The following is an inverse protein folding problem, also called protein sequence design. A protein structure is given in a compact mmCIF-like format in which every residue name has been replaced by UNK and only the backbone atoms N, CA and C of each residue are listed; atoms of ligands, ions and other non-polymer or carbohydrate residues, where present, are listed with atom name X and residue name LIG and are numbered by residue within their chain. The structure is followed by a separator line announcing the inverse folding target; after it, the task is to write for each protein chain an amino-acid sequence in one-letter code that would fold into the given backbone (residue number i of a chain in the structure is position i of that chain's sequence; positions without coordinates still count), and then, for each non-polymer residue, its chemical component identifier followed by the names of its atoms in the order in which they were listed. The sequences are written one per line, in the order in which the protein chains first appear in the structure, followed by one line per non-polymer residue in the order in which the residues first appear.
data_IF_635653040418
#
_entry.id   IF_635653040418
#
_cell.length_a   1.000
_cell.length_b   1.000
_cell.length_c   1.000
_cell.angle_alpha   90.00
_cell.angle_beta   90.00
_cell.angle_gamma   90.00
#
_symmetry.space_group_name_H-M   'P 1'
#
loop_
_entity.id
_entity.type
_entity.pdbx_description
1 polymer ?
#
# COMPACT_ATOMS: atom_id res chain seq x y z
N UNK A 1 6.72 11.05 -6.71
CA UNK A 1 4.91 10.84 -7.19
C UNK A 1 4.51 12.02 -6.03
N UNK A 2 4.34 11.71 -5.10
CA UNK A 2 4.09 12.71 -3.42
C UNK A 2 3.98 14.53 -4.01
N UNK A 3 5.19 14.44 -4.11
CA UNK A 3 5.58 15.79 -3.91
C UNK A 3 5.51 16.41 -5.42
N UNK A 4 5.07 16.06 -6.15
CA UNK A 4 4.39 16.38 -7.81
C UNK A 4 3.13 16.82 -7.37
N UNK A 5 2.01 16.00 -6.61
CA UNK A 5 0.75 16.03 -6.21
C UNK A 5 0.09 16.92 -5.29
N UNK A 6 1.19 17.20 -4.17
CA UNK A 6 1.43 17.89 -2.52
C UNK A 6 0.74 19.10 -2.45
N UNK A 7 0.28 19.50 -3.56
CA UNK A 7 -0.72 20.67 -3.34
C UNK A 7 -2.20 20.68 -3.23
N UNK A 8 -2.53 18.93 -3.94
CA UNK A 8 -3.61 18.40 -4.19
C UNK A 8 -4.22 17.89 -2.80
N UNK A 9 -3.05 17.38 -1.80
CA UNK A 9 -3.31 16.31 -1.15
C UNK A 9 -3.18 16.92 0.18
N UNK A 10 -3.24 18.68 0.68
CA UNK A 10 -3.59 19.19 1.96
C UNK A 10 -2.54 18.57 3.17
N UNK A 11 -1.82 17.69 2.94
CA UNK A 11 -0.27 17.28 4.05
C UNK A 11 -0.27 19.09 4.74
N UNK A 12 -0.53 18.27 6.09
CA UNK A 12 0.10 19.67 6.87
C UNK A 12 1.18 19.73 7.47
N UNK A 13 1.98 18.83 7.61
CA UNK A 13 3.17 18.03 8.26
C UNK A 13 3.86 17.00 7.79
N UNK A 14 5.27 16.59 7.45
CA UNK A 14 5.70 15.49 7.07
C UNK A 14 7.04 15.11 7.91
N UNK A 15 6.81 14.01 8.32
CA UNK A 15 8.22 13.65 9.47
C UNK A 15 8.44 12.68 9.31
N UNK A 16 9.72 12.54 8.56
CA UNK A 16 10.56 10.99 8.50
C UNK A 16 11.04 10.19 9.41
N UNK A 17 10.70 8.75 9.40
CA UNK A 17 10.83 7.64 10.56
C UNK A 17 11.84 6.89 9.94
N UNK A 18 12.76 6.15 10.54
CA UNK A 18 13.56 5.21 10.63
C UNK A 18 13.13 4.33 9.37
N UNK A 19 11.59 3.54 9.41
CA UNK A 19 11.35 2.89 8.51
C UNK A 19 10.20 3.48 7.52
N UNK A 20 10.14 4.88 7.33
CA UNK A 20 8.87 5.33 6.46
C UNK A 20 8.69 6.68 6.71
N UNK A 21 7.75 7.36 5.87
CA UNK A 21 7.28 8.86 6.43
C UNK A 21 6.00 8.73 6.73
N UNK A 22 5.49 9.87 8.15
CA UNK A 22 4.38 10.14 8.21
C UNK A 22 4.06 11.27 7.65
N UNK A 23 2.87 11.17 7.43
CA UNK A 23 1.69 12.66 6.64
C UNK A 23 0.55 13.00 7.46
N UNK A 24 0.70 14.07 8.11
CA UNK A 24 -0.52 14.91 8.98
C UNK A 24 -1.58 15.55 8.40
N UNK A 25 -2.64 15.66 8.30
CA UNK A 25 -3.92 15.86 7.97
C UNK A 25 -4.41 16.61 9.29
N UNK A 26 -5.54 17.93 8.44
CA UNK A 26 -6.16 18.28 9.25
C UNK A 26 -7.39 17.54 9.55
N UNK A 27 -8.11 16.90 8.79
CA UNK A 27 -9.23 16.39 8.66
C UNK A 27 -9.01 14.31 8.32
N UNK A 28 -9.95 13.77 9.08
CA UNK A 28 -9.98 12.26 8.57
C UNK A 28 -10.33 12.21 6.99
N UNK A 29 -10.80 12.77 6.42
CA UNK A 29 -11.49 12.76 5.00
C UNK A 29 -10.49 12.38 4.16
N UNK A 30 -9.15 13.72 4.08
CA UNK A 30 -8.17 13.98 3.57
C UNK A 30 -7.30 13.00 3.71
N UNK A 31 -6.98 12.16 5.08
CA UNK A 31 -5.92 11.23 5.40
C UNK A 31 -6.56 9.90 4.69
N UNK A 32 -8.02 9.82 4.67
CA UNK A 32 -8.61 8.70 3.91
C UNK A 32 -8.31 8.86 2.10
N UNK A 33 -8.34 9.82 1.65
CA UNK A 33 -8.25 10.39 0.55
C UNK A 33 -6.68 10.41 -0.20
N UNK A 34 -5.86 10.26 0.76
CA UNK A 34 -4.44 10.20 0.64
C UNK A 34 -4.09 8.76 0.34
N UNK A 35 -4.64 7.90 1.49
CA UNK A 35 -4.44 6.43 1.26
C UNK A 35 -5.50 5.78 0.38
N UNK A 36 -6.17 6.27 -0.13
CA UNK A 36 -6.83 5.76 -1.39
C UNK A 36 -6.09 6.01 -2.56
N UNK A 37 -5.59 7.35 -2.62
CA UNK A 37 -4.47 7.61 -3.60
C UNK A 37 -3.50 7.02 -3.85
N UNK A 38 -2.76 6.57 -2.70
CA UNK A 38 -2.13 5.77 -2.44
C UNK A 38 -1.59 4.12 -3.28
N UNK A 39 -3.31 3.53 -3.11
CA UNK A 39 -3.66 2.66 -3.63
C UNK A 39 -3.45 2.36 -5.26
N UNK A 40 -3.77 3.96 -5.86
CA UNK A 40 -3.70 4.28 -7.15
C UNK A 40 -2.28 4.06 -7.93
N UNK A 41 -0.81 3.90 -7.07
CA UNK A 41 0.02 4.78 -7.39
C UNK A 41 0.80 3.39 -6.79
N UNK A 42 1.06 2.38 -5.73
CA UNK A 42 1.95 2.18 -5.62
C UNK A 42 0.89 0.00 -4.68
N UNK A 43 0.80 -0.90 -4.96
CA UNK A 43 0.82 -1.97 -4.48
C UNK A 43 0.93 -1.91 -2.71
N UNK A 44 0.13 -1.87 -1.94
CA UNK A 44 0.15 -2.38 -0.51
C UNK A 44 -1.27 -2.48 -0.04
N UNK A 45 -1.30 -2.89 1.53
CA UNK A 45 -2.76 -3.06 2.14
C UNK A 45 -2.33 -1.51 2.83
N UNK A 46 -3.47 -1.39 3.82
CA UNK A 46 -3.93 -0.68 4.85
C UNK A 46 -4.48 -0.79 5.64
N UNK A 47 -4.01 -0.54 7.51
CA UNK A 47 -4.57 -0.97 8.49
C UNK A 47 -5.37 0.88 8.76
N UNK A 48 -6.22 0.86 9.65
CA UNK A 48 -6.72 1.82 10.35
C UNK A 48 -6.68 1.54 11.69
N UNK A 49 -6.57 2.63 12.74
CA UNK A 49 -6.16 2.46 14.18
C UNK A 49 -6.82 3.77 14.61
N UNK A 50 -7.84 4.27 15.40
CA UNK A 50 -8.27 5.05 16.21
C UNK A 50 -8.00 5.47 17.87
N UNK A 51 -7.65 6.52 18.40
CA UNK A 51 -7.35 6.93 20.03
C UNK A 51 -8.09 7.74 19.81
N UNK A 52 -9.13 7.82 21.29
CA UNK A 52 -9.65 8.47 22.03
C UNK A 52 -8.86 9.79 22.74
N UNK A 53 -8.86 10.72 22.02
CA UNK A 53 -8.21 11.92 23.01
C UNK A 53 -8.38 12.66 24.33
N UNK A 54 -9.75 13.35 24.12
CA UNK A 54 -10.80 13.48 25.16
C UNK A 54 -12.21 13.52 24.81
N UNK A 55 -13.18 13.45 25.79
CA UNK A 55 -14.86 13.21 26.26
C UNK A 55 -14.69 14.64 26.41
N UNK A 56 -16.20 14.92 26.15
CA UNK A 56 -16.57 16.03 26.44
C UNK A 56 -18.22 15.90 26.84
N UNK A 57 -18.48 15.25 27.87
CA UNK A 57 -19.89 14.49 28.63
C UNK A 57 -20.64 15.79 28.30
N UNK A 58 -20.74 17.13 28.87
CA UNK A 58 -21.66 18.06 28.62
C UNK A 58 -22.40 18.15 27.00
N UNK A 59 -21.64 17.87 26.09
CA UNK A 59 -21.57 18.93 24.79
C UNK A 59 -21.80 17.15 23.75
N UNK A 60 -21.59 16.31 24.04
CA UNK A 60 -21.33 14.59 24.02
C UNK A 60 -20.28 14.96 22.88
N UNK A 61 -19.45 15.41 23.14
CA UNK A 61 -18.51 14.99 21.43
C UNK A 61 -17.32 14.50 22.28
N UNK A 62 -16.32 14.14 21.16
CA UNK A 62 -15.55 13.34 21.62
C UNK A 62 -14.31 13.13 19.98
N UNK A 63 -13.13 14.14 20.43
CA UNK A 63 -11.56 14.00 20.06
C UNK A 63 -11.32 12.68 19.80
N UNK A 64 -10.98 12.62 18.37
CA UNK A 64 -10.20 11.10 18.15
C UNK A 64 -9.54 11.37 17.07
N UNK A 65 -7.87 10.82 17.51
CA UNK A 65 -6.90 11.01 16.37
C UNK A 65 -6.78 9.34 15.81
N UNK A 66 -7.09 9.42 14.93
CA UNK A 66 -7.06 8.79 13.49
C UNK A 66 -5.67 8.54 12.75
N UNK A 67 -5.19 7.16 13.09
CA UNK A 67 -3.95 7.00 12.59
C UNK A 67 -4.32 5.32 11.24
N UNK A 68 -3.33 5.86 10.03
CA UNK A 68 -3.99 5.01 8.65
C UNK A 68 -2.32 4.28 8.53
N UNK A 69 -2.15 3.46 8.67
CA UNK A 69 -0.71 2.53 8.32
C UNK A 69 -1.00 2.01 6.81
N UNK A 70 0.01 2.28 6.08
CA UNK A 70 -0.36 2.00 4.81
C UNK A 70 1.43 1.41 4.39
N UNK A 71 1.06 0.05 4.54
CA UNK A 71 2.37 -0.82 4.16
C UNK A 71 2.46 -1.08 2.66
N UNK A 72 3.31 -0.71 1.96
CA UNK A 72 4.25 -1.09 0.62
C UNK A 72 4.71 -2.39 0.86
N UNK A 73 4.04 -3.20 -0.69
CA UNK A 73 4.45 -4.28 -0.97
C UNK A 73 6.18 -4.34 -0.70
N UNK A 74 6.89 -5.55 -0.40
CA UNK A 74 8.35 -5.18 -0.35
C UNK A 74 9.40 -5.88 -1.78
N UNK A 75 8.68 -5.02 -3.08
CA UNK A 75 9.30 -5.74 -4.04
C UNK A 75 9.49 -4.30 -5.15
N UNK A 76 10.88 -4.20 -5.93
CA UNK A 76 11.15 -3.32 -6.92
C UNK A 76 11.29 -3.95 -8.29
N UNK A 77 11.17 -2.92 -8.68
CA UNK A 77 11.38 -3.48 -10.32
C UNK A 77 12.68 -4.16 -10.39
N UNK A 78 12.51 -4.88 -11.69
CA UNK A 78 14.24 -5.57 -11.75
C UNK A 78 14.73 -6.79 -11.08
N UNK A 79 13.28 -7.04 -10.11
CA UNK A 79 13.72 -8.14 -9.09
C UNK A 79 13.45 -9.69 -9.86
N UNK A 80 13.83 -10.44 -9.31
CA UNK A 80 13.57 -12.09 -9.48
C UNK A 80 12.92 -12.30 -8.60
N UNK A 81 11.50 -13.02 -8.64
CA UNK A 81 10.95 -13.47 -7.45
C UNK A 81 9.97 -14.82 -7.94
N UNK A 82 10.53 -15.57 -6.65
CA UNK A 82 9.84 -17.03 -6.19
C UNK A 82 8.03 -16.85 -6.36
N UNK A 83 7.30 -17.12 -6.74
CA UNK A 83 5.87 -16.62 -6.56
C UNK A 83 5.39 -18.68 -5.85
N UNK A 84 4.87 -18.53 -4.86
CA UNK A 84 4.48 -19.49 -4.13
C UNK A 84 3.48 -20.34 -5.26
N UNK A 85 3.59 -21.78 -5.14
CA UNK A 85 2.85 -22.29 -5.98
C UNK A 85 1.51 -22.03 -6.44
N UNK A 86 0.41 -21.82 -5.21
CA UNK A 86 -0.71 -21.52 -5.19
C UNK A 86 -0.96 -20.26 -6.41
N UNK A 87 -0.07 -19.15 -6.06
CA UNK A 87 0.03 -18.34 -6.68
C UNK A 87 0.26 -18.06 -8.28
N UNK A 88 1.19 -18.62 -8.09
CA UNK A 88 1.93 -19.21 -9.79
C UNK A 88 0.60 -20.11 -10.58
N UNK A 89 0.09 -20.92 -10.26
CA UNK A 89 -1.05 -21.55 -10.55
C UNK A 89 -2.30 -20.93 -10.90
N UNK A 90 -2.69 -19.39 -10.10
CA UNK A 90 -3.79 -18.78 -10.04
C UNK A 90 -3.49 -17.66 -11.01
N UNK A 91 -2.19 -17.27 -11.24
CA UNK A 91 -1.89 -16.21 -12.54
C UNK A 91 -1.67 -17.11 -13.51
N UNK A 92 -1.39 -18.31 -13.73
CA UNK A 92 -1.10 -19.28 -15.16
C UNK A 92 0.35 -18.95 -15.62
N UNK A 93 1.42 -18.57 -14.85
CA UNK A 93 2.41 -18.66 -15.26
C UNK A 93 3.24 -19.71 -13.91
N UNK A 94 4.82 -20.30 -14.34
CA UNK A 94 5.63 -20.86 -13.82
C UNK A 94 5.94 -19.79 -12.64
N UNK A 95 6.69 -20.66 -11.37
CA UNK A 95 7.14 -19.69 -10.31
C UNK A 95 8.05 -18.91 -10.41
N UNK A 96 8.99 -18.71 -11.44
CA UNK A 96 9.68 -18.29 -11.33
C UNK A 96 9.79 -16.98 -12.83
N UNK A 97 9.81 -15.79 -12.07
CA UNK A 97 9.18 -14.63 -12.65
C UNK A 97 10.34 -13.40 -12.37
N UNK A 98 10.38 -12.19 -13.47
CA UNK A 98 10.74 -11.44 -13.23
C UNK A 98 9.89 -10.02 -13.16
N UNK A 99 10.33 -8.86 -12.41
CA UNK A 99 9.49 -8.22 -12.01
C UNK A 99 9.18 -7.34 -13.07
N UNK A 100 8.44 -6.76 -14.31
CA UNK A 100 9.22 -5.42 -14.89
C UNK A 100 8.60 -4.06 -14.38
N UNK A 101 7.53 -4.07 -14.00
CA UNK A 101 7.65 -2.90 -13.29
C UNK A 101 6.44 -2.68 -12.16
N UNK A 102 6.41 -1.87 -11.39
CA UNK A 102 5.82 -1.70 -10.09
C UNK A 102 4.37 -0.54 -10.28
N UNK A 103 3.14 -0.70 -10.63
CA UNK A 103 2.65 0.72 -10.28
C UNK A 103 1.11 0.01 -9.00
N UNK A 104 0.13 0.54 -9.57
CA UNK A 104 -1.08 -0.38 -8.55
C UNK A 104 -1.37 -1.53 -8.68
N UNK A 105 -0.26 -2.55 -9.23
CA UNK A 105 -0.46 -3.87 -9.66
C UNK A 105 1.15 -4.39 -10.20
N UNK A 106 1.62 -5.40 -9.67
CA UNK A 106 3.07 -5.85 -9.97
C UNK A 106 2.71 -6.46 -11.06
N UNK A 107 3.65 -5.96 -12.25
CA UNK A 107 3.84 -6.84 -13.22
C UNK A 107 5.01 -7.69 -13.62
N UNK A 108 4.79 -8.88 -13.87
CA UNK A 108 5.75 -10.24 -14.12
C UNK A 108 5.91 -10.88 -15.36
N UNK A 109 7.03 -11.06 -15.74
CA UNK A 109 7.31 -11.55 -16.55
C UNK A 109 7.75 -13.22 -16.67
N UNK A 110 7.29 -14.29 -16.83
CA UNK A 110 7.21 -15.57 -16.98
C UNK A 110 8.62 -16.35 -18.04
N UNK A 111 9.98 -16.49 -17.20
CA UNK A 111 11.30 -16.36 -17.96
C UNK A 111 10.90 -17.52 -18.67
N UNK A 112 10.73 -18.59 -18.49
CA UNK A 112 10.40 -19.80 -18.89
C UNK A 112 8.97 -19.93 -20.03
N UNK A 113 8.28 -19.66 -20.05
CA UNK A 113 6.56 -19.23 -21.00
C UNK A 113 6.98 -18.49 -21.50
N UNK A 114 7.24 -17.13 -21.32
CA UNK A 114 7.50 -16.23 -22.08
C UNK A 114 6.28 -15.04 -22.30
N UNK A 115 5.49 -15.44 -20.76
CA UNK A 115 4.06 -14.70 -20.49
C UNK A 115 4.17 -13.31 -19.69
N UNK A 116 3.50 -12.49 -19.99
CA UNK A 116 3.57 -11.26 -19.16
C UNK A 116 2.24 -11.67 -18.21
N UNK A 117 2.18 -11.45 -17.03
CA UNK A 117 1.07 -11.23 -16.37
C UNK A 117 1.27 -10.33 -14.99
N UNK A 118 0.16 -9.87 -14.28
CA UNK A 118 -0.26 -9.02 -13.68
C UNK A 118 -0.56 -9.53 -12.17
N UNK A 119 0.12 -9.18 -10.95
CA UNK A 119 -0.21 -9.54 -9.59
C UNK A 119 -1.01 -8.29 -9.06
N UNK A 120 -2.11 -8.37 -8.65
CA UNK A 120 -2.76 -7.44 -7.16
C UNK A 120 -1.95 -7.29 -5.74
N UNK A 121 -1.97 -6.56 -5.45
CA UNK A 121 -1.52 -6.06 -4.06
C UNK A 121 -2.47 -6.99 -3.19
N UNK A 122 -3.58 -7.60 -2.92
CA UNK A 122 -3.96 -8.35 -2.47
C UNK A 122 -3.70 -9.77 -2.65
N UNK A 123 -3.49 -10.16 -3.82
CA UNK A 123 -2.93 -11.92 -3.96
C UNK A 123 -1.41 -12.19 -3.67
N UNK A 124 -0.87 -10.72 -4.03
CA UNK A 124 0.31 -10.74 -3.39
C UNK A 124 0.70 -10.76 -1.48
N UNK A 125 -0.04 -9.95 -1.10
CA UNK A 125 -0.10 -9.85 0.36
C UNK A 125 -0.43 -11.48 1.05
N UNK A 126 -1.54 -11.92 0.33
CA UNK A 126 -2.16 -13.52 0.76
C UNK A 126 -1.27 -14.66 0.45
N UNK A 127 -0.33 -14.65 -0.79
CA UNK A 127 0.77 -15.52 -0.87
C UNK A 127 1.71 -15.63 0.11
N UNK A 128 2.13 -13.96 0.41
CA UNK A 128 3.46 -14.40 1.32
C UNK A 128 3.20 -13.80 2.62
N UNK A 129 2.37 -13.56 3.28
CA UNK A 129 1.67 -12.80 5.05
C UNK A 129 1.63 -14.47 5.78
N UNK A 130 0.47 -15.56 4.90
CA UNK A 130 0.54 -16.90 5.32
C UNK A 130 1.26 -18.02 5.14
N UNK A 131 2.44 -18.08 4.92
CA UNK A 131 3.54 -18.95 4.92
C UNK A 131 4.24 -19.21 5.60
#
# INVERSE_FOLDING_TARGET
IILKKQASLRVQAVEEENDGINFYFAAHNQAQKFTHFLHTVVPGTHEKSSKLISHNERDATANIKMTFVYEIAPICRDDLVILPIKAARQLGVNQLCLVLRVSNQIHLYDLAAGVYTAMTSLLYHKSYTYS
#
